data_IF_595924793599
#
_entry.id   IF_595924793599
#
_cell.length_a   1.000
_cell.length_b   1.000
_cell.length_c   1.000
_cell.angle_alpha   90.00
_cell.angle_beta   90.00
_cell.angle_gamma   90.00
#
_symmetry.space_group_name_H-M   'P 1'
#
loop_
_entity.id
_entity.type
_entity.pdbx_description
1 polymer ?
#
# COMPACT_ATOMS: atom_id res chain seq x y z
N UNK A 1 -12.29 3.84 -18.24
CA UNK A 1 -11.27 2.87 -17.06
C UNK A 1 -10.75 4.05 -16.38
N UNK A 2 -10.99 4.73 -15.40
CA UNK A 2 -10.08 4.80 -14.14
C UNK A 2 -8.57 4.05 -13.60
N UNK A 3 -7.37 4.40 -13.84
CA UNK A 3 -6.66 3.56 -13.47
C UNK A 3 -6.53 3.17 -12.02
N UNK A 4 -6.23 1.95 -11.36
CA UNK A 4 -6.57 1.83 -10.14
C UNK A 4 -5.17 2.19 -9.28
N UNK A 5 -5.06 1.83 -8.02
CA UNK A 5 -3.75 2.50 -7.26
C UNK A 5 -2.58 1.44 -7.27
N UNK A 6 -3.30 0.23 -8.39
CA UNK A 6 -1.85 -0.86 -7.94
C UNK A 6 -1.52 -0.57 -9.45
N UNK A 7 -2.02 0.29 -10.93
CA UNK A 7 -1.78 0.64 -12.35
C UNK A 7 -0.28 1.88 -12.11
N UNK A 8 -1.09 2.77 -11.22
CA UNK A 8 -0.12 3.63 -10.83
C UNK A 8 1.41 3.21 -10.35
N UNK A 9 1.42 2.65 -10.09
CA UNK A 9 2.65 1.93 -8.99
C UNK A 9 3.43 0.22 -9.85
N UNK A 10 2.71 0.18 -10.80
CA UNK A 10 3.03 -1.63 -11.35
C UNK A 10 3.95 -1.17 -12.12
N UNK A 11 5.00 -0.77 -12.68
CA UNK A 11 6.65 -0.40 -12.90
C UNK A 11 7.79 0.19 -12.24
N UNK A 12 7.40 0.51 -11.02
CA UNK A 12 8.67 1.03 -10.14
C UNK A 12 9.39 0.44 -9.21
N UNK A 13 10.59 0.01 -8.91
CA UNK A 13 11.03 -0.02 -8.01
C UNK A 13 11.84 1.49 -7.31
N UNK A 14 10.83 1.94 -6.11
CA UNK A 14 11.05 3.54 -6.17
C UNK A 14 12.34 3.35 -4.94
N UNK A 15 12.93 4.03 -5.07
CA UNK A 15 13.99 4.92 -4.18
C UNK A 15 14.15 5.58 -3.69
N UNK A 16 14.40 5.90 -2.16
CA UNK A 16 14.18 7.48 -1.27
C UNK A 16 13.48 7.97 -1.09
N UNK A 17 13.30 8.53 -0.34
CA UNK A 17 12.23 9.29 0.42
C UNK A 17 11.03 10.05 -0.50
N UNK A 18 11.77 11.34 -1.30
CA UNK A 18 11.04 11.79 -2.66
C UNK A 18 10.54 10.80 -3.43
N UNK A 19 11.44 9.72 -4.16
CA UNK A 19 10.08 9.15 -4.68
C UNK A 19 9.18 8.32 -3.99
N UNK A 20 9.38 7.76 -2.88
CA UNK A 20 8.30 7.37 -1.95
C UNK A 20 6.90 8.29 -2.52
N UNK A 21 7.61 9.50 -1.65
CA UNK A 21 6.31 10.02 -1.45
C UNK A 21 5.88 10.88 -2.55
N UNK A 22 6.02 11.18 -3.76
CA UNK A 22 5.95 11.67 -4.81
C UNK A 22 4.85 10.89 -5.65
N UNK A 23 5.12 9.17 -5.89
CA UNK A 23 3.85 7.96 -5.66
C UNK A 23 2.82 8.00 -4.82
N UNK A 24 3.20 8.28 -3.49
CA UNK A 24 2.53 8.27 -2.86
C UNK A 24 1.26 9.32 -2.95
N UNK A 25 1.37 10.47 -2.87
CA UNK A 25 1.11 11.86 -3.62
C UNK A 25 0.12 11.49 -4.65
N UNK A 26 0.91 10.73 -6.15
CA UNK A 26 0.09 10.98 -7.30
C UNK A 26 -1.24 9.92 -7.20
N UNK A 27 -0.95 8.98 -6.35
CA UNK A 27 -2.42 7.90 -6.32
C UNK A 27 -3.44 8.43 -5.01
N UNK A 28 -2.95 9.20 -3.86
CA UNK A 28 -3.87 10.47 -3.02
C UNK A 28 -4.69 10.65 -3.95
N UNK A 29 -3.73 11.56 -4.87
CA UNK A 29 -4.76 13.04 -5.83
C UNK A 29 -5.47 12.16 -6.35
N UNK A 30 -5.55 11.11 -7.63
CA UNK A 30 -6.41 10.37 -7.81
C UNK A 30 -7.69 9.64 -7.08
N UNK A 31 -7.11 9.38 -5.95
CA UNK A 31 -8.39 8.89 -4.91
C UNK A 31 -8.33 9.24 -3.70
N UNK A 32 -9.09 10.64 -3.95
CA UNK A 32 -8.83 11.29 -2.30
C UNK A 32 -9.71 11.41 -1.44
N UNK A 33 -10.62 10.26 -1.99
CA UNK A 33 -11.58 10.05 -0.75
C UNK A 33 -11.49 8.76 -0.26
N UNK A 34 -10.41 7.92 -0.94
CA UNK A 34 -9.91 6.85 -0.67
C UNK A 34 -9.41 7.07 1.35
N UNK A 35 -9.38 5.29 1.93
CA UNK A 35 -9.04 5.33 3.31
C UNK A 35 -7.98 3.96 3.43
N UNK A 36 -7.05 4.13 4.06
CA UNK A 36 -5.94 3.01 4.22
C UNK A 36 -6.59 2.42 5.88
N UNK A 37 -7.11 1.26 5.67
CA UNK A 37 -7.68 0.56 7.14
C UNK A 37 -6.82 -1.04 7.36
N UNK A 38 -6.15 -0.96 8.67
CA UNK A 38 -5.63 -2.19 8.63
C UNK A 38 -6.55 -3.47 8.86
N UNK A 39 -6.33 -4.40 8.44
CA UNK A 39 -7.02 -5.59 8.80
C UNK A 39 -6.90 -6.88 8.99
N UNK A 40 -5.69 -6.96 9.69
CA UNK A 40 -5.11 -8.07 10.80
C UNK A 40 -4.33 -7.32 12.10
N UNK A 41 -4.10 -8.58 12.45
CA UNK A 41 -3.09 -8.84 13.33
C UNK A 41 -1.11 -7.91 12.78
N UNK A 42 -0.61 -6.72 12.98
CA UNK A 42 0.66 -6.54 12.37
C UNK A 42 1.52 -7.58 13.02
N UNK A 43 1.90 -8.56 12.28
CA UNK A 43 3.00 -9.72 12.91
C UNK A 43 4.91 -8.97 12.96
N UNK A 44 5.45 -9.25 13.48
CA UNK A 44 7.00 -8.94 13.37
C UNK A 44 7.84 -10.07 13.88
N UNK A 45 9.02 -9.90 13.50
CA UNK A 45 9.89 -10.99 13.85
C UNK A 45 11.52 -10.40 13.19
N UNK A 46 12.30 -10.20 14.38
CA UNK A 46 13.17 -9.72 14.10
C UNK A 46 13.45 -8.16 14.05
N UNK A 47 14.21 -7.37 12.57
CA UNK A 47 13.80 -6.63 11.90
C UNK A 47 13.00 -6.15 11.09
N UNK A 48 11.73 -7.56 10.72
CA UNK A 48 10.89 -7.17 9.63
C UNK A 48 9.48 -7.28 10.05
N UNK A 49 8.88 -6.55 9.51
CA UNK A 49 7.15 -6.61 10.17
C UNK A 49 6.14 -6.97 8.97
N UNK A 50 5.13 -7.59 9.31
CA UNK A 50 4.02 -7.90 7.63
C UNK A 50 2.69 -7.02 8.39
N UNK A 51 1.99 -6.04 7.24
CA UNK A 51 0.90 -5.74 7.48
C UNK A 51 0.18 -5.78 6.48
N UNK A 52 -1.14 -6.35 6.95
CA UNK A 52 -1.99 -6.49 5.74
C UNK A 52 -3.51 -5.18 5.98
N UNK A 53 -3.66 -4.80 5.01
CA UNK A 53 -4.48 -3.43 4.82
C UNK A 53 -5.72 -3.15 3.95
N UNK A 54 -6.52 -3.16 3.80
CA UNK A 54 -7.52 -2.33 2.38
C UNK A 54 -7.40 -1.23 2.21
N UNK A 55 -7.73 -0.61 0.77
CA UNK A 55 -8.37 0.68 0.84
C UNK A 55 -9.47 0.94 0.01
N UNK A 56 -10.65 1.64 0.13
CA UNK A 56 -11.50 1.98 -0.26
C UNK A 56 -12.43 3.16 0.32
N UNK A 57 -13.50 3.75 -0.41
CA UNK A 57 -14.64 4.65 0.16
C UNK A 57 -14.86 4.14 1.41
N UNK A 58 -14.65 5.41 2.36
CA UNK A 58 -15.60 5.16 3.48
C UNK A 58 -16.88 4.07 3.61
N UNK A 59 -17.02 3.51 4.68
CA UNK A 59 -18.48 3.01 5.10
C UNK A 59 -18.14 1.67 3.88
N UNK A 60 -17.73 1.67 2.27
CA UNK A 60 -17.91 0.26 1.93
C UNK A 60 -16.64 -1.17 1.68
N UNK A 61 -17.09 -1.93 0.87
CA UNK A 61 -16.52 -3.00 0.99
C UNK A 61 -14.80 -2.19 0.15
N UNK A 62 -13.52 -2.65 0.65
CA UNK A 62 -12.37 -2.62 0.00
C UNK A 62 -12.28 -2.49 -1.20
N UNK A 63 -11.87 -1.52 -2.20
CA UNK A 63 -11.65 -1.44 -3.31
C UNK A 63 -10.08 -2.49 -3.69
N UNK A 64 -9.27 -2.72 -2.98
CA UNK A 64 -8.29 -3.87 -3.16
C UNK A 64 -7.78 -3.94 -1.90
N UNK A 65 -6.79 -5.50 -1.49
CA UNK A 65 -6.38 -5.68 -0.44
C UNK A 65 -5.30 -5.65 -0.98
N UNK A 66 -4.27 -5.13 0.47
CA UNK A 66 -2.24 -5.49 0.11
C UNK A 66 -2.21 -5.98 0.94
N UNK A 67 -1.14 -7.04 1.44
CA UNK A 67 0.07 -7.39 2.24
C UNK A 67 1.79 -6.60 1.96
N UNK A 68 2.31 -5.81 3.24
CA UNK A 68 3.04 -4.86 3.27
C UNK A 68 4.35 -5.88 4.10
N UNK A 69 5.38 -5.72 3.33
CA UNK A 69 6.57 -5.87 4.50
C UNK A 69 7.29 -5.11 4.56
N UNK A 70 7.76 -4.95 5.78
CA UNK A 70 9.14 -3.95 5.94
C UNK A 70 10.08 -4.86 6.76
N UNK A 71 11.10 -4.03 6.50
CA UNK A 71 12.38 -4.07 6.93
C UNK A 71 13.01 -2.77 7.69
N UNK A 72 13.31 -3.08 8.61
CA UNK A 72 14.06 -1.67 9.66
C UNK A 72 15.37 -2.05 10.07
N UNK A 73 16.45 -0.96 10.05
CA UNK A 73 17.57 -0.64 10.62
C UNK A 73 17.92 0.47 10.89
N UNK A 74 18.14 0.32 11.99
CA UNK A 74 18.52 2.09 12.86
C UNK A 74 17.17 2.72 13.30
N UNK A 75 16.19 2.13 13.92
CA UNK A 75 14.57 2.64 13.41
C UNK A 75 14.35 3.74 12.57
N UNK A 76 14.53 3.42 11.37
CA UNK A 76 14.25 3.30 9.82
C UNK A 76 13.49 2.10 8.86
N UNK A 77 12.69 2.43 8.25
CA UNK A 77 12.70 1.89 6.81
C UNK A 77 13.69 1.52 6.22
N UNK A 78 14.41 0.49 5.78
CA UNK A 78 15.51 0.45 4.88
C UNK A 78 14.67 -0.03 3.50
N UNK A 79 14.14 -1.13 3.54
CA UNK A 79 12.89 -1.76 2.36
C UNK A 79 11.26 -1.74 2.35
N UNK A 80 10.65 -1.93 1.57
CA UNK A 80 9.23 -1.91 1.60
C UNK A 80 8.71 -2.87 0.78
N UNK A 81 8.36 -4.37 0.90
CA UNK A 81 7.89 -4.82 -0.33
C UNK A 81 6.11 -4.58 -0.08
N UNK A 82 5.42 -4.60 -1.44
CA UNK A 82 4.15 -4.29 -1.38
C UNK A 82 3.67 -5.76 -2.22
N UNK A 83 2.74 -6.44 -1.71
CA UNK A 83 2.06 -7.30 -2.29
C UNK A 83 0.61 -6.99 -2.67
N UNK A 84 -0.27 -7.18 -3.75
CA UNK A 84 -1.53 -7.34 -4.23
C UNK A 84 -2.30 -7.81 -3.91
N UNK A 85 -3.00 -8.31 -2.60
CA UNK A 85 -3.26 -9.78 -2.43
C UNK A 85 -4.66 -10.56 -3.37
N UNK A 86 -5.40 -9.46 -3.62
CA UNK A 86 -6.57 -9.41 -5.08
C UNK A 86 -7.02 -8.40 -5.44
N UNK A 87 -7.10 -7.87 -6.68
CA UNK A 87 -8.07 -7.08 -7.66
C UNK A 87 -9.23 -7.65 -7.11
N UNK A 88 -10.10 -6.65 -6.28
CA UNK A 88 -11.65 -7.32 -6.34
C UNK A 88 -12.18 -6.49 -7.57
N UNK A 89 -12.16 -7.05 -9.14
CA UNK A 89 -13.18 -6.09 -9.38
C UNK A 89 -14.26 -7.09 -9.23
N UNK A 90 -15.31 -5.49 -9.13
CA UNK A 90 -16.69 -6.02 -8.87
C UNK A 90 -17.02 -6.26 -10.28
N UNK A 91 -17.43 -6.84 -10.56
CA UNK A 91 -18.79 -6.95 -12.09
C UNK A 91 -19.66 -6.14 -11.97
#
# INVERSE_FOLDING_TARGET
>A
MNATPAELLKRNCLVGRDGINEAASVIRKHFPEYRYTVTGEIQTMFNVATCRWGSGMPGQPFHYTRTDFLEEGDGRVTRLYTFIDQQLILS
#
